data_IF_246578720159
#
_entry.id   IF_246578720159
#
_cell.length_a   1.000
_cell.length_b   1.000
_cell.length_c   1.000
_cell.angle_alpha   90.00
_cell.angle_beta   90.00
_cell.angle_gamma   90.00
#
_symmetry.space_group_name_H-M   'P 1'
#
loop_
_entity.id
_entity.type
_entity.pdbx_description
1 polymer ?
#
# COMPACT_ATOMS: atom_id res chain seq x y z
N UNK A 1 -21.65 -4.33 -11.11
CA UNK A 1 -20.41 -5.39 -10.79
C UNK A 1 -19.54 -4.63 -9.55
N UNK A 2 -19.32 -4.87 -8.44
CA UNK A 2 -18.34 -4.22 -6.98
C UNK A 2 -16.98 -5.07 -7.51
N UNK A 3 -16.24 -4.39 -7.44
CA UNK A 3 -14.17 -4.94 -7.53
C UNK A 3 -14.23 -4.46 -6.17
N UNK A 4 -13.15 -5.06 -5.37
CA UNK A 4 -12.81 -5.37 -4.34
C UNK A 4 -10.76 -5.39 -5.04
N UNK A 5 -10.39 -4.27 -5.25
CA UNK A 5 -9.39 -4.46 -5.86
C UNK A 5 -8.27 -4.04 -4.32
N UNK A 6 -6.95 -5.16 -4.35
CA UNK A 6 -6.31 -4.54 -3.37
C UNK A 6 -4.85 -3.61 -4.12
N UNK A 7 -4.47 -2.74 -3.16
CA UNK A 7 -3.26 -1.81 -4.17
C UNK A 7 -2.75 -1.39 -3.17
N UNK A 8 -1.44 -0.78 -3.80
CA UNK A 8 -0.84 0.34 -2.90
C UNK A 8 -0.56 1.87 -3.58
N UNK A 9 0.63 2.34 -3.67
CA UNK A 9 0.44 3.74 -4.69
C UNK A 9 0.13 3.98 -6.01
N UNK A 10 1.16 3.02 -7.16
CA UNK A 10 0.91 3.13 -8.39
C UNK A 10 1.20 2.53 -8.97
N UNK A 11 1.47 0.96 -8.91
CA UNK A 11 1.89 -0.58 -9.50
C UNK A 11 0.26 -0.50 -10.03
N UNK A 12 -0.97 -0.13 -9.28
CA UNK A 12 -2.09 -0.98 -9.76
C UNK A 12 -3.00 0.31 -10.25
N UNK A 13 -2.33 1.31 -10.50
CA UNK A 13 -3.51 2.73 -10.61
C UNK A 13 -3.72 2.70 -12.06
N UNK A 14 -3.52 2.23 -13.50
CA UNK A 14 -3.57 2.38 -14.70
C UNK A 14 -4.81 1.23 -14.65
N UNK A 15 -4.93 0.19 -13.99
CA UNK A 15 -5.87 -0.49 -13.70
C UNK A 15 -7.02 -0.59 -13.37
N UNK A 16 -6.79 0.71 -12.07
CA UNK A 16 -8.00 0.92 -11.30
C UNK A 16 -8.05 2.43 -11.93
N UNK A 17 -7.78 2.86 -12.56
CA UNK A 17 -8.33 3.67 -13.68
C UNK A 17 -9.14 3.73 -14.50
N UNK A 18 -8.98 2.44 -15.42
CA UNK A 18 -9.36 1.60 -16.69
C UNK A 18 -10.80 0.89 -15.97
N UNK A 19 -10.89 0.32 -14.84
CA UNK A 19 -11.59 0.05 -14.19
C UNK A 19 -12.92 1.10 -13.43
N UNK A 20 -12.08 1.74 -12.62
CA UNK A 20 -13.56 3.19 -12.79
C UNK A 20 -14.25 4.14 -14.10
N UNK A 21 -13.48 3.11 -14.80
CA UNK A 21 -13.99 4.06 -16.74
C UNK A 21 -14.83 2.94 -16.69
N UNK A 22 -14.88 1.48 -16.51
CA UNK A 22 -16.13 0.86 -17.13
C UNK A 22 -17.31 0.85 -16.33
N UNK A 23 -18.49 0.88 -17.15
CA UNK A 23 -19.86 1.10 -17.16
C UNK A 23 -19.96 0.25 -16.18
N UNK A 24 -20.88 0.66 -15.09
CA UNK A 24 -21.48 -0.51 -14.30
C UNK A 24 -20.09 -1.30 -13.30
N UNK A 25 -19.29 -0.50 -13.45
CA UNK A 25 -18.32 -1.08 -12.55
C UNK A 25 -18.58 0.14 -11.19
N UNK A 26 -18.17 -0.71 -9.77
CA UNK A 26 -17.81 -0.28 -8.81
C UNK A 26 -16.94 -0.17 -8.40
N UNK A 27 -15.61 0.87 -8.09
CA UNK A 27 -14.45 0.47 -7.21
C UNK A 27 -14.28 0.66 -5.95
N UNK A 28 -14.23 -0.69 -5.51
CA UNK A 28 -13.45 -0.25 -3.59
C UNK A 28 -11.92 -0.48 -3.69
N UNK A 29 -11.25 0.32 -3.62
CA UNK A 29 -10.32 0.45 -3.00
C UNK A 29 -9.56 0.16 -1.90
N UNK A 30 -8.41 -1.22 -1.36
CA UNK A 30 -8.18 -1.52 -0.23
C UNK A 30 -6.78 -1.47 -0.28
N UNK A 31 -6.29 -0.56 0.79
CA UNK A 31 -4.87 0.12 0.84
C UNK A 31 -4.43 0.20 2.59
N UNK A 32 -3.46 -0.68 2.48
CA UNK A 32 -2.49 -0.15 4.08
C UNK A 32 -2.12 1.69 4.20
N UNK A 33 -1.70 1.43 5.54
CA UNK A 33 -1.09 2.88 5.67
C UNK A 33 0.25 2.75 6.15
N UNK A 34 1.25 1.33 5.86
CA UNK A 34 2.29 1.42 6.79
C UNK A 34 3.52 1.82 6.28
N UNK A 35 3.18 2.67 5.17
CA UNK A 35 4.40 3.77 4.63
C UNK A 35 5.08 4.35 5.90
N UNK A 36 6.09 4.43 5.75
CA UNK A 36 7.04 5.79 6.29
C UNK A 36 8.29 5.82 5.53
N UNK A 37 8.31 5.85 4.48
CA UNK A 37 9.26 6.17 3.30
C UNK A 37 9.57 8.25 3.28
N UNK A 38 10.69 9.09 3.80
CA UNK A 38 10.44 10.19 3.21
C UNK A 38 9.71 11.22 4.25
N UNK A 39 9.19 12.30 3.41
CA UNK A 39 8.12 12.89 4.70
C UNK A 39 6.96 12.14 4.99
N UNK A 40 6.32 11.18 4.73
CA UNK A 40 5.48 10.34 4.91
C UNK A 40 5.87 9.98 6.35
N UNK A 41 7.30 9.37 6.42
CA UNK A 41 7.88 8.56 7.91
C UNK A 41 8.21 9.88 8.55
N UNK A 42 8.51 11.29 8.23
CA UNK A 42 8.72 12.51 9.09
C UNK A 42 7.65 12.98 10.07
N UNK A 43 6.26 13.35 9.20
CA UNK A 43 4.71 13.19 9.37
C UNK A 43 4.49 12.15 10.31
N UNK A 44 4.57 11.18 10.31
CA UNK A 44 4.26 9.72 11.06
C UNK A 44 5.08 10.16 12.79
N UNK A 45 6.35 10.27 12.77
CA UNK A 45 6.99 10.77 13.98
C UNK A 45 6.69 12.10 14.18
N UNK A 46 6.17 13.08 13.69
CA UNK A 46 5.18 14.33 14.16
C UNK A 46 4.07 13.87 15.05
N UNK A 47 2.92 12.90 14.09
CA UNK A 47 2.07 12.79 14.60
C UNK A 47 1.83 11.10 14.69
N UNK A 48 2.60 10.92 16.28
CA UNK A 48 2.52 9.43 16.66
C UNK A 48 0.87 8.71 16.55
N UNK A 49 1.00 7.72 16.30
CA UNK A 49 -0.37 7.15 16.22
C UNK A 49 -1.05 7.21 14.38
N UNK A 50 -0.49 8.26 14.06
CA UNK A 50 -1.03 8.22 12.42
C UNK A 50 -0.14 7.42 11.53
N UNK A 51 -1.16 6.80 10.63
CA UNK A 51 -0.60 5.87 9.67
C UNK A 51 -0.21 6.78 8.40
N UNK A 52 0.40 6.15 7.49
CA UNK A 52 1.16 7.29 6.37
C UNK A 52 0.17 7.18 5.31
N UNK A 53 -0.16 8.89 4.96
CA UNK A 53 -1.46 8.86 4.36
C UNK A 53 -1.02 8.68 2.58
N UNK A 54 0.05 8.59 2.13
CA UNK A 54 0.67 8.67 1.41
C UNK A 54 -0.27 7.74 -0.18
N UNK A 55 0.21 6.88 0.64
CA UNK A 55 -0.69 5.34 -0.73
C UNK A 55 -2.32 6.33 -0.96
N UNK A 56 -2.97 6.40 0.05
CA UNK A 56 -4.37 7.32 0.00
C UNK A 56 -4.37 8.27 -0.80
N UNK A 57 -3.48 9.52 -0.31
CA UNK A 57 -3.17 10.19 -1.50
C UNK A 57 -3.21 10.04 -2.69
N UNK A 58 -2.51 9.15 -3.62
CA UNK A 58 -2.07 8.61 -4.42
C UNK A 58 -3.28 8.46 -5.16
N UNK A 59 -3.98 7.08 -4.70
CA UNK A 59 -5.31 6.78 -5.52
C UNK A 59 -6.76 8.01 -5.19
N UNK A 60 -6.15 8.78 -4.41
CA UNK A 60 -7.40 10.14 -4.67
C UNK A 60 -6.82 11.01 -6.23
N UNK A 61 -5.74 10.31 -6.98
CA UNK A 61 -6.04 10.88 -8.17
C UNK A 61 -6.26 10.38 -9.32
N UNK A 62 -6.84 9.18 -9.30
CA UNK A 62 -7.25 8.30 -10.21
C UNK A 62 -8.36 8.76 -10.92
N UNK A 63 -9.11 9.26 -10.54
CA UNK A 63 -9.96 10.28 -11.43
C UNK A 63 -9.77 11.40 -11.51
N UNK A 64 -8.58 12.26 -11.36
CA UNK A 64 -8.15 13.68 -11.64
C UNK A 64 -7.85 13.85 -12.39
N UNK A 65 -7.76 14.62 -13.55
CA UNK A 65 -7.07 14.61 -15.13
C UNK A 65 -6.00 16.12 -14.73
N UNK A 66 -5.47 16.14 -15.94
CA UNK A 66 -4.56 16.89 -15.79
C UNK A 66 -4.89 18.54 -15.86
N UNK A 67 -4.68 19.79 -14.85
CA UNK A 67 -5.00 19.99 -14.76
C UNK A 67 -6.09 21.09 -13.94
N UNK A 68 -6.75 19.56 -13.13
CA UNK A 68 -7.68 19.88 -11.95
C UNK A 68 -7.03 20.19 -10.88
N UNK A 69 -7.45 21.88 -10.56
CA UNK A 69 -6.65 22.02 -9.51
C UNK A 69 -6.85 21.42 -8.16
N UNK A 70 -8.05 20.07 -7.73
CA UNK A 70 -7.60 18.69 -6.62
C UNK A 70 -6.46 18.16 -7.25
N UNK A 71 -6.30 17.78 -7.92
CA UNK A 71 -4.99 17.09 -8.23
C UNK A 71 -3.74 18.03 -8.18
N UNK A 72 -3.61 19.32 -8.63
CA UNK A 72 -2.57 20.41 -8.13
C UNK A 72 -2.51 20.65 -6.84
N UNK A 73 -3.23 20.37 -6.03
CA UNK A 73 -2.85 20.83 -4.61
C UNK A 73 -2.83 18.59 -4.27
N UNK A 74 -3.09 17.87 -4.23
CA UNK A 74 -2.98 16.49 -3.86
C UNK A 74 -1.27 16.77 -4.55
N UNK A 75 -0.92 17.23 -5.68
CA UNK A 75 0.71 16.98 -6.14
C UNK A 75 1.19 17.82 -5.03
N UNK A 76 0.70 18.98 -5.12
CA UNK A 76 1.78 20.22 -4.53
C UNK A 76 2.83 19.29 -3.15
N UNK A 77 4.14 19.42 -3.70
CA UNK A 77 4.98 19.53 -2.75
C UNK A 77 5.85 20.55 -2.37
N UNK A 78 5.78 20.90 -0.98
CA UNK A 78 6.81 21.96 -0.34
C UNK A 78 8.01 22.05 -0.56
N UNK A 79 8.35 23.51 -1.03
CA UNK A 79 9.44 24.01 -1.47
C UNK A 79 10.81 23.18 -0.16
N UNK A 80 12.11 23.54 -0.18
CA UNK A 80 12.87 23.41 0.57
C UNK A 80 12.81 24.35 1.83
N UNK A 81 12.71 24.60 3.15
CA UNK A 81 13.19 25.82 3.70
C UNK A 81 12.29 26.66 3.91
N UNK A 82 10.57 25.89 3.77
CA UNK A 82 9.47 26.16 4.19
C UNK A 82 9.01 26.33 5.15
N UNK A 83 8.62 27.50 5.60
CA UNK A 83 8.17 28.01 6.88
C UNK A 83 6.35 28.06 7.03
N UNK A 84 6.53 28.09 8.57
CA UNK A 84 5.09 28.25 9.32
C UNK A 84 4.25 29.57 8.71
N UNK A 85 5.09 30.52 8.26
CA UNK A 85 4.59 31.59 7.54
C UNK A 85 4.17 30.89 5.92
N UNK A 86 4.78 30.92 5.58
CA UNK A 86 5.08 30.36 3.87
C UNK A 86 3.36 29.38 3.65
N UNK A 87 3.24 28.61 4.54
CA UNK A 87 2.11 27.66 4.65
C UNK A 87 0.87 28.10 4.88
N UNK A 88 0.64 28.96 5.98
CA UNK A 88 -0.24 30.36 6.10
C UNK A 88 -0.73 30.70 5.01
N UNK A 89 0.50 31.37 4.31
CA UNK A 89 0.29 31.90 2.46
C UNK A 89 -0.80 30.99 1.57
N UNK A 90 -0.47 29.77 1.71
CA UNK A 90 -0.59 28.95 0.50
C UNK A 90 -2.21 28.24 0.89
N UNK A 91 -2.69 28.21 2.72
CA UNK A 91 -3.65 28.00 3.10
C UNK A 91 -4.67 28.96 2.67
N UNK A 92 -4.41 30.41 2.40
CA UNK A 92 -5.26 31.42 2.00
C UNK A 92 -5.19 31.19 0.50
N UNK A 93 -4.70 30.95 -0.11
CA UNK A 93 -4.62 30.86 -1.82
C UNK A 93 -5.56 29.32 -1.40
N UNK A 94 -5.32 28.46 -1.10
CA UNK A 94 -6.31 27.05 -1.10
C UNK A 94 -7.86 27.56 -0.41
N UNK A 95 -7.86 28.38 0.11
CA UNK A 95 -9.21 28.70 0.79
C UNK A 95 -10.04 29.91 0.04
N UNK A 96 -9.56 30.29 -1.08
CA UNK A 96 -9.86 31.09 -2.02
C UNK A 96 -10.32 30.45 -3.22
N UNK A 97 -9.30 29.62 -3.79
CA UNK A 97 -9.34 28.53 -4.70
C UNK A 97 -9.52 27.29 -5.17
N UNK A 98 -9.13 26.27 -3.97
CA UNK A 98 -9.02 25.01 -3.49
C UNK A 98 -10.47 24.46 -3.54
N UNK A 99 -10.23 23.19 -3.67
CA UNK A 99 -11.34 22.12 -2.93
C UNK A 99 -12.33 22.32 -1.62
N UNK A 100 -13.62 22.77 -1.50
CA UNK A 100 -14.01 23.25 -0.23
C UNK A 100 -13.71 22.11 0.80
N UNK A 101 -13.61 22.56 2.10
CA UNK A 101 -12.87 21.70 3.52
C UNK A 101 -11.33 21.58 3.22
N UNK A 102 -10.62 21.61 2.27
CA UNK A 102 -8.85 21.75 2.46
C UNK A 102 -8.32 22.41 2.95
N UNK A 103 -8.52 23.91 3.30
CA UNK A 103 -8.11 24.83 3.66
C UNK A 103 -8.85 24.47 5.63
N UNK A 104 -9.79 24.23 5.76
CA UNK A 104 -10.16 23.87 7.18
C UNK A 104 -9.07 22.57 7.82
N UNK A 105 -8.93 21.08 6.60
CA UNK A 105 -7.68 20.56 7.43
C UNK A 105 -6.71 21.22 7.59
N UNK A 106 -6.70 22.03 6.20
CA UNK A 106 -4.60 22.39 6.76
C UNK A 106 -4.27 23.35 8.31
N UNK A 107 -5.68 24.41 7.89
CA UNK A 107 -5.07 25.05 9.37
C UNK A 107 -5.37 24.18 10.87
N UNK A 108 -5.94 23.36 10.65
CA UNK A 108 -6.11 21.94 11.85
C UNK A 108 -4.82 21.88 12.31
N UNK A 109 -3.82 21.48 10.53
CA UNK A 109 -2.74 21.21 11.26
C UNK A 109 -1.37 21.94 11.44
N UNK A 110 -2.17 23.27 10.83
CA UNK A 110 -0.78 24.37 11.08
C UNK A 110 -0.83 25.30 12.42
N UNK A 111 -2.00 24.98 13.22
CA UNK A 111 -2.20 25.05 14.25
C UNK A 111 -1.35 24.29 15.45
N UNK A 112 -1.61 22.86 15.13
CA UNK A 112 -0.73 21.65 15.56
C UNK A 112 0.72 21.87 15.64
N UNK A 113 0.93 22.44 14.21
CA UNK A 113 2.43 22.71 13.93
C UNK A 113 3.31 23.81 14.85
N UNK A 114 2.08 25.26 15.49
CA UNK A 114 2.68 26.19 16.15
C UNK A 114 2.61 25.80 17.66
N UNK A 115 1.95 24.78 17.56
CA UNK A 115 2.24 24.30 19.24
C UNK A 115 3.03 23.47 19.59
N UNK A 116 3.24 23.08 18.54
CA UNK A 116 4.72 22.09 18.58
C UNK A 116 5.89 22.53 17.00
N UNK A 117 6.43 23.71 17.56
CA UNK A 117 7.75 24.41 16.62
C UNK A 117 8.76 23.23 16.08
N UNK A 118 8.84 23.19 15.15
CA UNK A 118 10.78 22.50 15.09
C UNK A 118 10.46 21.35 14.94
N UNK A 119 8.81 20.62 15.30
CA UNK A 119 9.17 19.16 15.69
C UNK A 119 8.89 18.35 13.92
N UNK A 120 8.23 19.38 12.63
CA UNK A 120 8.69 18.54 11.31
C UNK A 120 9.32 19.80 10.38
N UNK A 121 9.94 18.91 9.75
CA UNK A 121 10.35 19.54 8.43
C UNK A 121 9.33 19.58 7.18
N UNK A 122 8.75 20.54 6.92
CA UNK A 122 7.66 20.80 6.05
C UNK A 122 8.39 20.69 4.40
N UNK A 123 9.57 20.34 4.29
CA UNK A 123 10.17 20.43 2.95
C UNK A 123 9.69 18.85 2.61
N UNK A 124 9.48 19.13 1.02
CA UNK A 124 9.17 17.85 0.63
C UNK A 124 7.88 17.26 1.01
N UNK A 125 7.34 17.52 1.74
CA UNK A 125 6.08 17.32 2.11
C UNK A 125 4.80 17.88 1.30
N UNK A 126 4.12 16.38 0.90
CA UNK A 126 2.79 16.60 -0.25
C UNK A 126 1.71 17.35 0.88
N UNK A 127 1.37 18.56 0.18
CA UNK A 127 0.11 19.23 0.68
C UNK A 127 -0.94 18.49 1.16
N UNK A 128 -1.12 17.71 -0.46
CA UNK A 128 -2.51 16.13 0.05
C UNK A 128 -2.41 15.90 1.64
N UNK A 129 -0.76 15.30 2.07
CA UNK A 129 -0.88 14.35 3.00
C UNK A 129 -0.77 15.53 4.31
N UNK A 130 -0.42 17.00 4.50
CA UNK A 130 -0.57 17.58 5.56
C UNK A 130 -2.19 17.82 5.87
N UNK A 131 -3.12 17.69 4.52
CA UNK A 131 -4.60 17.76 4.38
C UNK A 131 -5.39 16.21 5.09
N UNK A 132 -4.68 15.32 5.21
CA UNK A 132 -5.13 14.29 5.64
C UNK A 132 -4.23 13.98 7.41
N UNK A 133 -3.28 14.59 7.68
CA UNK A 133 -2.89 14.74 8.71
C UNK A 133 -4.32 15.99 9.67
N UNK A 134 -4.28 17.29 8.81
CA UNK A 134 -5.61 18.05 9.27
C UNK A 134 -6.87 17.07 9.81
N UNK A 135 -7.20 16.32 8.87
CA UNK A 135 -8.26 15.81 9.26
C UNK A 135 -8.68 14.88 9.98
N UNK A 136 -7.58 14.06 10.52
CA UNK A 136 -7.11 13.14 11.21
C UNK A 136 -6.91 13.70 12.58
N UNK A 137 -6.46 14.81 12.78
CA UNK A 137 -6.13 15.62 13.71
C UNK A 137 -7.98 16.15 14.00
N UNK A 138 -8.79 16.64 13.69
CA UNK A 138 -9.97 17.20 13.56
C UNK A 138 -10.93 16.04 13.95
N UNK A 139 -10.22 15.27 13.68
CA UNK A 139 -11.57 14.08 14.01
C UNK A 139 -11.23 12.93 14.89
N UNK A 140 -10.74 13.49 15.85
CA UNK A 140 -10.11 12.68 17.10
C UNK A 140 -9.40 11.55 16.74
N UNK A 141 -7.99 11.90 16.15
CA UNK A 141 -7.13 10.54 15.53
C UNK A 141 -7.71 9.76 15.10
N UNK A 142 -8.92 9.46 14.71
CA UNK A 142 -9.49 8.32 13.66
C UNK A 142 -9.09 9.03 11.89
N UNK A 143 -7.74 7.96 11.61
CA UNK A 143 -7.30 7.79 10.19
C UNK A 143 -8.48 7.24 9.19
N UNK A 144 -9.21 6.50 9.74
CA UNK A 144 -10.57 6.26 8.51
C UNK A 144 -11.47 6.86 8.38
N UNK A 145 -11.54 7.43 9.68
CA UNK A 145 -12.70 8.77 9.35
C UNK A 145 -11.86 10.27 8.24
N UNK A 146 -10.55 9.86 8.00
CA UNK A 146 -9.94 11.16 7.93
C UNK A 146 -9.63 10.56 6.40
N UNK A 147 -9.74 9.41 6.22
CA UNK A 147 -9.58 8.49 4.55
C UNK A 147 -10.63 9.42 3.88
N UNK A 148 -12.26 8.70 4.58
CA UNK A 148 -13.04 9.17 4.48
C UNK A 148 -13.42 10.95 4.36
N UNK A 149 -12.62 11.55 5.04
CA UNK A 149 -12.86 13.22 5.14
C UNK A 149 -12.51 13.51 3.43
N UNK A 150 -10.84 12.85 3.48
CA UNK A 150 -10.76 13.53 2.19
C UNK A 150 -11.10 12.80 1.05
N UNK A 151 -11.35 11.55 1.07
CA UNK A 151 -12.22 11.09 -0.35
C UNK A 151 -13.16 11.99 -0.84
N UNK A 152 -13.98 12.73 0.14
CA UNK A 152 -15.12 13.58 0.22
C UNK A 152 -14.56 14.85 -0.36
N UNK A 153 -13.31 15.29 0.53
CA UNK A 153 -12.73 16.86 0.11
C UNK A 153 -12.24 16.82 -1.76
N UNK A 154 -11.64 15.71 -1.99
CA UNK A 154 -11.54 15.56 -3.26
C UNK A 154 -12.62 14.80 -4.26
N UNK A 155 -13.47 14.69 -3.96
CA UNK A 155 -14.48 14.15 -4.41
C UNK A 155 -14.82 13.03 -5.12
N UNK A 156 -13.52 12.05 -4.71
CA UNK A 156 -13.29 10.34 -5.23
C UNK A 156 -14.47 9.66 -5.13
N UNK A 157 -14.81 9.40 -5.90
CA UNK A 157 -15.55 8.18 -7.26
C UNK A 157 -15.51 6.93 -6.33
N UNK A 158 -14.40 6.39 -5.81
CA UNK A 158 -13.68 5.67 -5.45
C UNK A 158 -14.21 5.22 -4.45
N UNK A 159 -14.27 4.08 -3.52
CA UNK A 159 -14.85 3.64 -2.41
C UNK A 159 -13.11 2.95 -1.87
N UNK A 160 -12.48 4.21 -1.53
CA UNK A 160 -11.14 4.25 -0.72
C UNK A 160 -10.99 3.76 0.59
N UNK A 161 -10.71 2.44 0.82
CA UNK A 161 -10.74 1.73 1.99
C UNK A 161 -9.19 1.34 2.97
N UNK A 162 -8.78 1.91 4.42
CA UNK A 162 -7.78 1.33 4.57
C UNK A 162 -8.47 -0.03 5.00
N UNK A 163 -7.45 -1.36 5.09
CA UNK A 163 -7.56 -2.49 5.55
C UNK A 163 -7.75 -2.84 7.00
N UNK A 164 -6.94 -1.68 7.64
CA UNK A 164 -7.17 -1.44 9.23
C UNK A 164 -8.29 -0.76 9.73
N UNK A 165 -7.86 -1.02 10.79
CA UNK A 165 -8.73 -0.26 11.56
C UNK A 165 -8.38 1.02 12.49
N UNK A 166 -7.09 1.29 11.50
CA UNK A 166 -6.59 2.99 11.91
C UNK A 166 -5.52 3.04 12.68
N UNK A 167 -5.00 1.91 13.64
CA UNK A 167 -3.58 1.49 14.52
C UNK A 167 -2.13 1.59 13.72
N UNK A 168 -1.60 2.76 13.96
CA UNK A 168 -0.26 2.69 13.29
C UNK A 168 0.78 1.26 13.83
N UNK A 169 1.51 0.84 12.77
CA UNK A 169 2.51 0.08 13.00
C UNK A 169 3.90 0.11 12.00
N UNK A 170 5.00 -0.56 12.13
CA UNK A 170 5.61 -0.02 11.24
C UNK A 170 6.36 -1.24 10.43
N UNK A 171 6.16 -1.11 9.39
CA UNK A 171 6.40 -2.75 8.74
C UNK A 171 7.86 -2.84 8.72
N UNK A 172 8.55 -4.15 9.06
CA UNK A 172 9.80 -4.82 8.90
C UNK A 172 9.60 -6.05 8.49
N UNK A 173 10.85 -6.56 7.40
CA UNK A 173 10.97 -8.02 6.65
C UNK A 173 12.29 -8.70 7.04
N UNK A 174 12.16 -9.98 7.20
CA UNK A 174 12.93 -10.51 7.84
C UNK A 174 13.44 -11.51 6.50
N UNK A 175 14.82 -11.39 5.91
CA UNK A 175 15.71 -12.06 4.73
C UNK A 175 15.86 -13.56 5.94
N UNK A 176 16.15 -14.85 5.02
CA UNK A 176 16.67 -16.25 5.06
C UNK A 176 17.84 -16.21 5.44
N UNK A 177 18.56 -15.07 5.40
CA UNK A 177 19.69 -15.40 6.26
C UNK A 177 19.84 -14.73 7.87
N UNK A 178 18.53 -13.94 7.84
CA UNK A 178 18.37 -13.17 9.67
C UNK A 178 18.39 -12.07 9.31
N UNK A 179 18.90 -11.48 8.10
CA UNK A 179 19.09 -9.79 8.03
C UNK A 179 18.03 -9.44 8.20
N UNK A 180 17.67 -8.30 8.92
CA UNK A 180 16.30 -7.16 9.09
C UNK A 180 16.12 -6.42 8.49
N UNK A 181 15.06 -6.16 7.63
CA UNK A 181 14.88 -4.97 6.89
C UNK A 181 14.22 -3.47 7.52
N UNK A 182 14.61 -2.79 8.16
CA UNK A 182 13.83 -2.04 9.02
C UNK A 182 12.58 -1.34 9.00
N UNK A 183 12.09 -0.63 7.51
CA UNK A 183 11.08 0.09 7.20
C UNK A 183 10.89 -0.49 5.55
N UNK A 184 10.21 0.53 4.94
CA UNK A 184 9.55 0.12 3.50
C UNK A 184 10.49 0.94 2.89
N UNK A 185 11.43 1.95 2.98
CA UNK A 185 12.89 2.22 2.13
C UNK A 185 13.67 1.06 2.00
N UNK A 186 14.07 0.47 3.26
CA UNK A 186 15.02 -0.48 3.18
C UNK A 186 14.69 -2.24 2.36
N UNK A 187 12.93 -2.41 2.30
CA UNK A 187 12.38 -3.53 2.06
C UNK A 187 12.40 -2.86 0.33
N UNK A 188 11.89 -1.89 -0.03
CA UNK A 188 11.64 -1.73 -2.19
C UNK A 188 13.20 -1.00 -2.51
N UNK A 189 14.48 -0.62 -1.68
CA UNK A 189 15.30 0.16 -2.07
C UNK A 189 16.34 -1.92 -2.48
N UNK A 190 17.66 -1.27 -3.22
CA UNK A 190 18.84 -2.09 -3.89
C UNK A 190 19.11 -3.36 -2.80
N UNK A 191 18.33 -4.09 -3.53
CA UNK A 191 18.36 -5.95 -2.44
C UNK A 191 19.34 -6.45 -2.93
N UNK A 192 20.14 -7.39 -2.06
CA UNK A 192 21.17 -8.83 -2.70
C UNK A 192 19.84 -9.69 -2.82
N UNK A 193 20.19 -10.78 -3.71
CA UNK A 193 19.49 -11.97 -3.65
C UNK A 193 18.96 -12.56 -3.01
N UNK A 194 19.20 -12.81 -1.18
CA UNK A 194 18.62 -13.44 -0.08
C UNK A 194 17.01 -13.06 0.11
N UNK A 195 16.61 -14.28 -0.16
CA UNK A 195 14.81 -13.82 -0.38
C UNK A 195 14.05 -12.97 1.01
N UNK A 196 12.73 -12.46 0.88
CA UNK A 196 12.39 -12.03 2.26
C UNK A 196 11.26 -13.00 2.43
N UNK A 197 11.68 -13.94 3.73
CA UNK A 197 10.81 -14.82 4.37
C UNK A 197 9.30 -14.63 5.70
N UNK A 198 9.85 -13.21 5.38
CA UNK A 198 8.46 -13.31 7.02
C UNK A 198 8.47 -11.44 6.56
N UNK A 199 7.29 -10.90 7.07
CA UNK A 199 7.00 -9.63 7.12
C UNK A 199 6.11 -9.23 8.56
N UNK A 200 6.36 -8.25 9.48
CA UNK A 200 5.96 -7.92 10.85
C UNK A 200 5.66 -6.95 10.69
N UNK A 201 4.79 -6.32 11.35
CA UNK A 201 3.95 -5.22 12.05
C UNK A 201 4.51 -4.66 12.85
N UNK A 202 5.21 -3.79 13.78
CA UNK A 202 5.76 -3.92 14.92
C UNK A 202 4.85 -2.31 15.78
N UNK A 203 4.67 -2.53 17.15
CA UNK A 203 4.21 -1.62 17.90
C UNK A 203 5.24 -0.21 17.37
N UNK A 204 6.74 -0.39 17.68
CA UNK A 204 7.66 0.96 17.69
C UNK A 204 8.58 0.18 16.46
N UNK A 205 8.65 1.43 15.98
CA UNK A 205 10.38 1.24 15.01
C UNK A 205 11.05 1.08 15.22
N UNK A 206 11.93 0.00 14.72
CA UNK A 206 13.74 -0.39 15.17
C UNK A 206 14.34 0.53 15.49
N UNK A 207 15.23 0.81 16.94
CA UNK A 207 16.44 1.66 16.53
C UNK A 207 17.78 1.38 16.25
N UNK A 208 18.38 2.07 16.06
CA UNK A 208 19.72 1.66 15.54
C UNK A 208 20.55 0.66 16.51
N UNK A 209 19.93 1.11 17.60
CA UNK A 209 20.65 -0.06 18.43
C UNK A 209 19.47 -1.24 18.38
N UNK A 210 18.39 -1.34 18.05
CA UNK A 210 17.96 -3.09 18.15
C UNK A 210 18.46 -3.23 17.07
N UNK A 211 18.45 -2.41 15.62
CA UNK A 211 19.37 -3.09 14.39
C UNK A 211 20.64 -3.87 14.64
N UNK A 212 21.48 -3.16 15.56
CA UNK A 212 22.65 -3.68 15.61
C UNK A 212 22.37 -4.80 16.82
N UNK A 213 21.80 -4.76 17.93
CA UNK A 213 21.57 -6.21 18.57
C UNK A 213 20.86 -7.18 18.00
N UNK A 214 20.07 -7.27 16.72
CA UNK A 214 19.71 -7.92 15.99
C UNK A 214 20.58 -8.37 14.98
N UNK A 215 21.35 -7.64 14.43
CA UNK A 215 22.89 -8.21 13.74
C UNK A 215 23.81 -8.46 14.02
N UNK A 216 24.22 -8.66 15.70
CA UNK A 216 25.10 -8.94 15.78
C UNK A 216 26.41 -9.99 15.31
N UNK A 217 27.45 -9.61 15.16
CA UNK A 217 28.88 -10.37 13.97
C UNK A 217 29.52 -11.33 14.77
N UNK A 218 29.17 -12.07 16.15
CA UNK A 218 29.85 -12.62 16.90
C UNK A 218 29.75 -14.31 17.54
N UNK A 219 29.10 -14.89 16.29
CA UNK A 219 28.65 -15.90 16.29
C UNK A 219 27.91 -16.95 15.18
N UNK A 220 29.44 -17.28 14.12
CA UNK A 220 28.37 -17.95 12.73
C UNK A 220 27.58 -19.31 12.97
N UNK A 221 27.40 -19.75 14.03
CA UNK A 221 26.57 -20.38 14.43
C UNK A 221 25.21 -20.19 15.17
N UNK A 222 24.78 -18.80 15.72
CA UNK A 222 24.03 -18.81 16.79
C UNK A 222 23.00 -17.77 16.45
N UNK A 223 22.51 -17.48 15.40
CA UNK A 223 21.48 -16.72 15.60
C UNK A 223 20.70 -17.15 13.86
N UNK A 224 19.95 -18.66 14.31
CA UNK A 224 18.56 -19.14 13.36
C UNK A 224 18.02 -17.57 13.04
N UNK A 225 17.89 -17.87 11.59
CA UNK A 225 16.15 -16.85 11.54
C UNK A 225 14.94 -16.68 11.84
N UNK A 226 15.06 -18.27 12.72
CA UNK A 226 14.06 -18.52 13.73
C UNK A 226 13.93 -17.76 14.97
N UNK A 227 15.07 -17.36 15.13
CA UNK A 227 15.25 -16.24 16.52
C UNK A 227 15.06 -15.22 16.80
N UNK A 228 15.44 -14.40 15.00
CA UNK A 228 14.93 -13.34 15.10
C UNK A 228 13.61 -13.23 14.38
N UNK A 229 13.04 -14.23 14.09
CA UNK A 229 11.49 -14.65 13.69
C UNK A 229 10.88 -14.21 15.21
N UNK A 230 10.96 -15.01 16.21
CA UNK A 230 10.51 -15.25 17.61
C UNK A 230 10.93 -13.33 18.12
N UNK A 231 11.96 -13.44 18.31
CA UNK A 231 11.76 -11.67 18.81
C UNK A 231 10.75 -10.27 17.73
N UNK A 232 10.84 -10.48 16.65
CA UNK A 232 9.99 -9.78 15.99
C UNK A 232 8.42 -10.20 16.53
N UNK A 233 8.12 -11.39 16.31
CA UNK A 233 6.86 -11.65 16.59
C UNK A 233 6.68 -11.68 18.16
N UNK A 234 7.48 -11.23 19.17
CA UNK A 234 7.27 -10.65 20.45
C UNK A 234 7.15 -9.19 20.35
N UNK A 235 7.10 -8.17 19.55
CA UNK A 235 7.50 -6.99 19.29
C UNK A 235 6.06 -6.54 18.64
N UNK A 236 5.06 -7.36 17.69
CA UNK A 236 4.26 -7.06 17.01
C UNK A 236 3.07 -6.19 17.48
N UNK A 237 2.43 -5.64 16.62
CA UNK A 237 1.41 -4.11 17.03
C UNK A 237 0.04 -5.11 16.63
N UNK A 238 -0.80 -4.61 17.93
CA UNK A 238 -2.20 -5.44 17.58
C UNK A 238 -2.91 -4.40 16.21
N UNK A 239 -3.40 -5.25 15.16
CA UNK A 239 -4.31 -4.53 14.19
C UNK A 239 -5.38 -4.84 14.84
N UNK A 240 -6.49 -3.72 14.85
CA UNK A 240 -7.63 -4.87 14.53
C UNK A 240 -7.98 -4.38 12.72
N UNK A 241 -9.27 -5.08 12.16
CA UNK A 241 -9.46 -4.80 10.68
C UNK A 241 -9.85 -3.84 10.57
N UNK A 242 -10.40 -2.99 9.01
CA UNK A 242 -11.68 -2.32 9.19
C UNK A 242 -13.18 -3.27 8.88
N UNK A 243 -13.62 -3.28 9.76
CA UNK A 243 -15.14 -3.98 9.14
C UNK A 243 -15.66 -3.60 7.91
N UNK A 244 -15.79 -2.19 7.41
CA UNK A 244 -15.99 -2.06 5.81
C UNK A 244 -15.06 -2.70 4.78
N UNK A 245 -13.70 -2.64 5.20
CA UNK A 245 -12.77 -3.57 3.96
C UNK A 245 -13.20 -5.14 4.31
N UNK A 246 -13.45 -5.49 5.53
CA UNK A 246 -13.74 -7.02 5.41
C UNK A 246 -15.01 -7.15 4.18
N UNK A 247 -16.48 -6.56 5.01
CA UNK A 247 -17.53 -6.44 4.01
C UNK A 247 -17.30 -6.63 2.63
N UNK A 248 -16.37 -5.56 2.31
CA UNK A 248 -16.44 -5.39 0.56
C UNK A 248 -15.79 -6.25 -0.20
N UNK A 249 -14.86 -7.14 0.44
CA UNK A 249 -14.07 -8.09 0.56
C UNK A 249 -14.98 -9.23 0.12
N UNK A 250 -15.92 -9.38 1.30
CA UNK A 250 -17.26 -10.48 1.17
C UNK A 250 -17.94 -10.15 -0.37
N UNK A 251 -18.24 -9.11 -0.43
CA UNK A 251 -19.59 -8.94 -0.58
C UNK A 251 -19.21 -9.01 -2.11
N UNK A 252 -17.63 -8.78 -2.66
CA UNK A 252 -16.99 -7.85 -4.16
C UNK A 252 -17.44 -9.19 -5.16
N UNK A 253 -18.15 -8.45 -6.12
CA UNK A 253 -18.54 -10.00 -7.18
C UNK A 253 -17.41 -10.10 -7.70
N UNK A 254 -16.19 -9.17 -8.11
CA UNK A 254 -14.23 -9.65 -8.57
C UNK A 254 -13.55 -9.29 -7.19
N UNK A 255 -12.80 -10.00 -6.77
CA UNK A 255 -11.19 -9.52 -6.13
C UNK A 255 -10.10 -9.58 -7.13
N UNK A 256 -9.64 -8.28 -6.69
CA UNK A 256 -8.07 -7.90 -7.81
C UNK A 256 -7.02 -8.01 -6.73
N UNK A 257 -5.73 -8.78 -6.86
CA UNK A 257 -4.61 -8.33 -5.86
C UNK A 257 -3.72 -7.68 -7.12
N UNK A 258 -3.85 -6.67 -6.89
CA UNK A 258 -3.64 -5.26 -8.28
C UNK A 258 -1.75 -5.56 -7.97
N UNK A 259 -0.78 -4.91 -8.97
CA UNK A 259 0.50 -5.27 -9.50
C UNK A 259 0.63 -4.45 -8.20
N UNK A 260 2.37 -4.38 -8.23
CA UNK A 260 2.73 -3.39 -7.01
C UNK A 260 3.52 -3.81 -6.33
N UNK A 261 4.56 -3.10 -5.65
CA UNK A 261 5.66 -3.27 -4.20
C UNK A 261 5.05 -5.02 -3.45
N UNK A 262 5.10 -6.01 -4.13
CA UNK A 262 4.39 -7.00 -2.97
C UNK A 262 4.75 -6.93 -1.31
N UNK A 263 5.74 -6.70 -0.88
CA UNK A 263 6.45 -6.55 0.76
C UNK A 263 5.93 -5.73 0.91
N UNK A 264 5.91 -4.48 0.36
CA UNK A 264 5.62 -3.23 0.64
C UNK A 264 3.90 -2.91 1.33
N UNK A 265 3.52 -2.70 0.21
CA UNK A 265 2.38 -2.39 -0.60
C UNK A 265 0.98 -3.83 -0.21
N UNK A 266 1.61 -5.16 -1.40
CA UNK A 266 0.22 -6.01 -1.02
C UNK A 266 0.27 -6.98 0.12
N UNK A 267 1.23 -7.81 0.58
CA UNK A 267 1.51 -8.59 1.71
C UNK A 267 1.11 -8.08 2.68
N UNK A 268 1.36 -7.35 3.31
CA UNK A 268 0.96 -6.22 4.34
C UNK A 268 -0.76 -6.40 4.15
N UNK A 269 -1.13 -5.59 3.39
CA UNK A 269 -2.76 -5.62 3.68
C UNK A 269 -3.38 -7.46 3.56
N UNK A 270 -3.09 -8.69 3.61
CA UNK A 270 -3.12 -9.78 3.70
C UNK A 270 -3.24 -10.05 5.11
N UNK A 271 -1.85 -9.74 6.02
CA UNK A 271 -1.67 -10.33 7.19
C UNK A 271 -2.81 -9.39 8.29
N UNK A 272 -3.49 -8.62 7.87
CA UNK A 272 -4.87 -7.91 8.30
C UNK A 272 -5.38 -8.86 9.01
N UNK A 273 -5.76 -9.08 10.62
CA UNK A 273 -6.80 -10.19 10.92
C UNK A 273 -7.99 -10.74 10.29
N UNK A 274 -8.73 -11.71 10.02
CA UNK A 274 -9.91 -11.56 9.02
C UNK A 274 -9.72 -11.47 7.56
N UNK A 275 -8.85 -10.64 7.10
CA UNK A 275 -9.03 -10.49 5.97
C UNK A 275 -8.66 -12.15 5.27
N UNK A 276 -8.21 -13.05 5.07
CA UNK A 276 -8.16 -14.22 4.81
C UNK A 276 -9.07 -15.18 4.36
N UNK A 277 -9.60 -14.86 5.85
CA UNK A 277 -10.95 -15.18 6.00
C UNK A 277 -11.93 -14.41 5.04
N UNK A 278 -12.38 -13.67 5.45
CA UNK A 278 -12.82 -12.18 4.33
C UNK A 278 -12.57 -12.59 2.78
N UNK A 279 -11.32 -13.13 2.40
CA UNK A 279 -11.32 -13.49 1.18
C UNK A 279 -11.85 -14.97 0.62
N UNK A 280 -11.73 -15.93 1.37
CA UNK A 280 -12.10 -17.10 1.44
C UNK A 280 -13.57 -17.27 1.58
N UNK A 281 -14.08 -16.64 2.09
CA UNK A 281 -15.61 -16.48 2.55
C UNK A 281 -16.23 -15.50 1.28
N UNK A 282 -15.46 -15.19 0.42
CA UNK A 282 -16.24 -13.84 -0.51
C UNK A 282 -16.91 -14.45 -1.60
N UNK A 283 -18.12 -14.15 -1.94
CA UNK A 283 -18.79 -14.67 -2.77
C UNK A 283 -18.46 -14.14 -4.66
N UNK A 284 -17.39 -13.62 -4.81
CA UNK A 284 -16.78 -13.29 -5.96
C UNK A 284 -16.44 -14.59 -7.07
N UNK A 285 -17.20 -13.90 -8.31
CA UNK A 285 -16.96 -14.91 -9.41
C UNK A 285 -15.50 -15.44 -9.71
N UNK A 286 -14.35 -14.04 -9.63
CA UNK A 286 -13.38 -14.79 -9.66
C UNK A 286 -12.24 -13.89 -8.75
N UNK A 287 -11.33 -14.41 -8.14
CA UNK A 287 -10.50 -13.68 -7.37
C UNK A 287 -9.22 -13.71 -8.52
N UNK A 288 -7.90 -12.76 -8.81
CA UNK A 288 -7.36 -12.39 -9.96
C UNK A 288 -6.02 -11.83 -9.65
N UNK A 289 -5.51 -12.87 -9.44
CA UNK A 289 -3.96 -12.20 -9.03
C UNK A 289 -3.34 -11.62 -10.18
N UNK A 290 -3.16 -10.20 -10.70
CA UNK A 290 -2.35 -9.31 -11.23
C UNK A 290 -0.66 -9.51 -11.01
N UNK A 291 0.29 -9.93 -11.93
CA UNK A 291 1.43 -10.35 -11.68
C UNK A 291 1.92 -8.89 -12.47
N UNK A 292 3.06 -8.30 -11.41
CA UNK A 292 3.51 -7.16 -12.09
C UNK A 292 4.54 -7.60 -13.84
N UNK A 293 3.95 -6.10 -14.52
CA UNK A 293 4.19 -5.86 -15.79
C UNK A 293 5.59 -6.02 -16.04
N UNK A 294 6.50 -5.81 -14.66
CA UNK A 294 8.14 -5.92 -14.89
C UNK A 294 9.03 -5.91 -14.01
N UNK A 295 9.93 -6.69 -14.08
CA UNK A 295 11.00 -7.09 -12.46
C UNK A 295 11.36 -5.04 -11.77
N UNK A 296 10.93 -5.33 -10.02
CA UNK A 296 11.38 -4.58 -9.71
C UNK A 296 12.48 -5.06 -8.29
N UNK A 297 12.97 -4.06 -7.74
CA UNK A 297 13.84 -4.33 -6.51
C UNK A 297 13.27 -5.41 -5.37
N UNK A 298 11.97 -5.91 -4.92
CA UNK A 298 11.30 -6.09 -4.25
C UNK A 298 10.59 -7.42 -4.69
N UNK A 299 11.02 -7.70 -5.76
CA UNK A 299 11.09 -9.30 -6.61
C UNK A 299 12.03 -9.74 -6.96
N UNK A 300 13.02 -9.61 -7.00
CA UNK A 300 14.57 -9.58 -7.23
C UNK A 300 14.63 -11.79 -6.91
N UNK A 301 14.79 -12.23 -8.57
CA UNK A 301 15.31 -13.35 -8.04
C UNK A 301 13.76 -14.38 -7.82
N UNK A 302 12.83 -13.84 -8.15
CA UNK A 302 11.43 -14.40 -7.95
C UNK A 302 10.91 -14.65 -9.36
N UNK A 303 10.05 -15.85 -9.41
CA UNK A 303 9.50 -16.00 -10.59
C UNK A 303 8.05 -15.50 -10.44
N UNK A 304 7.15 -15.86 -11.20
CA UNK A 304 5.69 -15.65 -11.21
C UNK A 304 4.84 -16.32 -10.24
N UNK A 305 5.09 -17.33 -10.40
CA UNK A 305 4.65 -18.74 -9.68
C UNK A 305 5.14 -18.40 -7.94
N UNK A 306 6.26 -17.92 -8.11
CA UNK A 306 6.69 -17.95 -6.56
C UNK A 306 5.89 -16.57 -5.88
N UNK A 307 5.57 -15.65 -6.15
CA UNK A 307 4.54 -14.67 -6.55
C UNK A 307 3.42 -15.06 -5.85
N UNK A 308 2.80 -15.67 -6.92
CA UNK A 308 1.35 -16.26 -6.35
C UNK A 308 1.21 -17.39 -4.84
N UNK A 309 2.45 -17.97 -4.93
CA UNK A 309 2.55 -18.99 -3.16
C UNK A 309 2.89 -18.35 -2.49
N UNK A 310 3.78 -17.21 -2.31
CA UNK A 310 3.29 -16.09 -1.34
C UNK A 310 2.38 -15.59 -1.21
N UNK A 311 1.53 -14.90 -2.31
CA UNK A 311 0.43 -14.11 -1.86
C UNK A 311 -0.50 -15.43 -1.19
N UNK A 312 -0.57 -16.70 -1.99
CA UNK A 312 -1.36 -17.70 -1.04
C UNK A 312 -0.93 -18.03 0.58
N UNK A 313 0.56 -18.16 0.87
CA UNK A 313 0.84 -18.38 1.91
C UNK A 313 0.59 -17.13 2.74
N UNK A 314 0.25 -16.23 2.39
CA UNK A 314 -0.17 -14.40 3.05
C UNK A 314 -1.75 -14.49 3.49
N UNK A 315 -2.27 -15.23 2.74
CA UNK A 315 -3.81 -15.78 2.77
C UNK A 315 -4.44 -17.06 3.76
N UNK A 316 -3.21 -17.59 4.39
CA UNK A 316 -3.50 -18.81 4.71
C UNK A 316 -3.74 -20.13 4.11
N UNK A 317 -3.59 -19.98 2.56
CA UNK A 317 -4.05 -20.83 1.84
C UNK A 317 -3.07 -21.48 0.79
N UNK A 318 -1.91 -21.70 1.47
CA UNK A 318 -0.51 -22.24 0.77
C UNK A 318 -0.65 -23.48 -0.45
N UNK A 319 -1.86 -24.61 -0.66
CA UNK A 319 -2.43 -25.17 -1.34
C UNK A 319 -3.49 -24.86 -2.10
N UNK A 320 -3.69 -23.33 -2.05
CA UNK A 320 -5.28 -23.07 -2.79
C UNK A 320 -6.33 -23.81 -2.57
N UNK A 321 -6.51 -24.01 -1.52
CA UNK A 321 -7.47 -25.35 -1.22
C UNK A 321 -9.10 -24.51 -1.12
N UNK A 322 -8.83 -23.21 -0.71
CA UNK A 322 -10.08 -22.43 0.05
C UNK A 322 -9.97 -21.40 -1.92
N UNK A 323 -9.87 -21.56 -3.04
CA UNK A 323 -9.72 -20.96 -3.91
C UNK A 323 -9.78 -19.76 -3.68
N UNK A 324 -8.61 -19.13 -3.01
CA UNK A 324 -8.48 -18.11 -2.43
C UNK A 324 -7.79 -16.68 -3.66
N UNK A 325 -7.23 -17.64 -4.84
CA UNK A 325 -6.70 -16.92 -6.06
C UNK A 325 -7.29 -17.91 -7.06
N UNK A 326 -7.96 -18.01 -8.00
CA UNK A 326 -8.95 -18.45 -9.15
C UNK A 326 -8.24 -18.24 -10.37
N UNK A 327 -7.78 -17.07 -10.60
CA UNK A 327 -6.86 -16.68 -11.62
C UNK A 327 -5.46 -16.09 -11.86
N UNK A 328 -4.56 -16.27 -12.49
CA UNK A 328 -3.47 -15.28 -12.28
C UNK A 328 -3.35 -14.91 -13.67
N UNK A 329 -2.94 -13.41 -14.36
CA UNK A 329 -2.78 -12.62 -15.24
C UNK A 329 -1.61 -12.28 -15.19
N UNK A 330 -0.98 -12.88 -16.23
CA UNK A 330 0.69 -12.24 -16.90
C UNK A 330 0.96 -11.83 -17.82
N UNK A 331 1.94 -10.94 -17.62
CA UNK A 331 2.67 -10.31 -18.67
C UNK A 331 3.63 -11.03 -19.31
N UNK A 332 4.19 -11.06 -20.76
CA UNK A 332 5.52 -11.36 -21.14
C UNK A 332 6.39 -10.77 -20.34
N UNK A 333 6.63 -9.72 -20.55
CA UNK A 333 7.58 -8.83 -19.67
C UNK A 333 7.65 -8.75 -18.34
N UNK A 334 6.86 -9.45 -17.19
CA UNK A 334 6.85 -9.64 -16.42
C UNK A 334 7.92 -10.45 -15.61
N UNK A 335 7.68 -11.02 -14.36
CA UNK A 335 9.22 -11.78 -13.86
C UNK A 335 8.69 -13.62 -15.05
N UNK A 336 9.90 -14.14 -14.69
CA UNK A 336 9.71 -15.26 -15.66
C UNK A 336 8.57 -16.26 -15.18
N UNK A 337 7.55 -16.53 -15.81
CA UNK A 337 5.97 -17.87 -15.65
C UNK A 337 7.33 -19.28 -16.34
N UNK A 338 7.33 -20.14 -15.43
CA UNK A 338 8.04 -21.87 -15.80
C UNK A 338 7.34 -22.28 -16.89
N UNK A 339 7.78 -22.75 -17.49
CA UNK A 339 7.15 -23.43 -19.39
C UNK A 339 6.56 -24.68 -18.88
N UNK A 340 6.28 -25.61 -17.99
CA UNK A 340 4.85 -26.16 -17.45
C UNK A 340 3.93 -25.62 -17.20
N UNK A 341 3.95 -24.04 -16.83
CA UNK A 341 2.31 -23.46 -16.68
C UNK A 341 1.99 -22.79 -17.63
N UNK A 342 2.92 -22.36 -18.68
CA UNK A 342 2.56 -21.80 -19.86
C UNK A 342 1.50 -22.99 -20.44
N UNK A 343 2.13 -24.18 -20.53
CA UNK A 343 1.31 -25.18 -21.16
C UNK A 343 0.41 -25.97 -20.94
N UNK A 344 0.23 -25.94 -19.62
CA UNK A 344 -0.80 -26.49 -18.74
C UNK A 344 -1.73 -25.20 -18.37
N UNK A 345 -1.57 -24.29 -18.47
CA UNK A 345 -2.67 -23.36 -18.17
C UNK A 345 -2.68 -22.98 -16.73
N UNK A 346 -2.50 -23.45 -15.93
CA UNK A 346 -2.75 -23.40 -14.55
C UNK A 346 -1.23 -23.52 -13.61
N UNK A 347 -2.10 -23.04 -12.09
CA UNK A 347 -0.73 -23.06 -11.45
C UNK A 347 -1.63 -23.29 -9.79
N UNK A 348 -0.81 -23.92 -9.17
CA UNK A 348 -1.70 -24.20 -7.39
C UNK A 348 -3.74 -24.05 -8.17
N UNK A 349 -3.96 -24.69 -9.03
CA UNK A 349 -4.94 -24.60 -9.02
C UNK A 349 -5.94 -23.45 -9.94
N UNK A 350 -5.05 -22.49 -10.12
CA UNK A 350 -5.85 -21.14 -10.32
C UNK A 350 -5.42 -21.45 -12.14
N UNK A 351 -6.18 -20.42 -12.91
CA UNK A 351 -6.62 -20.69 -14.14
C UNK A 351 -5.29 -19.47 -14.74
N UNK A 352 -3.91 -20.49 -15.36
CA UNK A 352 -3.26 -18.78 -15.73
C UNK A 352 -3.61 -18.24 -17.15
N UNK A 353 -3.83 -16.84 -16.92
CA UNK A 353 -4.09 -15.77 -18.71
C UNK A 353 -2.54 -15.59 -19.10
N UNK A 354 -1.70 -15.80 -19.91
CA UNK A 354 -0.83 -14.89 -20.45
C UNK A 354 -1.68 -14.11 -21.17
N UNK A 355 -1.18 -12.83 -21.46
CA UNK A 355 -1.41 -11.61 -22.65
C UNK A 355 -0.81 -10.56 -22.70
N UNK A 356 -0.48 -9.53 -23.58
CA UNK A 356 -0.02 -8.38 -23.69
C UNK A 356 -0.66 -7.72 -23.21
N UNK A 357 -0.13 -7.44 -21.90
CA UNK A 357 -0.53 -6.51 -20.84
C UNK A 357 0.51 -5.22 -20.44
N UNK A 358 1.59 -4.91 -20.82
CA UNK A 358 2.39 -4.16 -20.86
C UNK A 358 2.31 -2.93 -21.14
N UNK A 359 2.29 -1.70 -20.81
CA UNK A 359 2.27 -0.12 -21.68
C UNK A 359 3.63 -0.05 -22.60
N UNK A 360 3.34 0.17 -23.79
CA UNK A 360 4.56 0.27 -24.89
C UNK A 360 5.02 1.52 -24.81
N UNK A 361 4.38 2.58 -23.90
CA UNK A 361 4.85 3.70 -23.73
C UNK A 361 5.68 3.90 -22.22
N UNK A 362 5.51 2.88 -21.46
CA UNK A 362 6.01 2.89 -20.08
C UNK A 362 6.30 1.36 -20.04
N UNK A 363 7.42 1.07 -20.07
CA UNK A 363 8.18 -0.43 -19.79
C UNK A 363 8.01 -0.64 -18.39
N UNK A 364 7.66 -1.80 -17.91
CA UNK A 364 7.90 -2.41 -16.78
C UNK A 364 5.98 -2.26 -15.81
N UNK A 365 5.28 -0.99 -16.50
CA UNK A 365 4.21 -1.22 -16.13
C UNK A 365 2.91 -1.52 -17.07
N UNK A 366 1.44 -2.14 -16.24
CA UNK A 366 0.16 -2.29 -17.17
C UNK A 366 -0.12 -1.11 -18.11
N UNK A 367 -0.53 -1.94 -19.32
CA UNK A 367 -1.79 -1.34 -20.19
C UNK A 367 -2.96 -1.00 -19.12
N UNK A 368 -3.63 -0.24 -18.14
CA UNK A 368 -4.19 -0.60 -17.77
C UNK A 368 -5.87 -0.66 -18.40
N UNK A 369 -6.23 -0.80 -19.78
CA UNK A 369 -7.43 -0.52 -20.18
C UNK A 369 -7.09 -2.23 -20.76
N UNK A 370 -6.07 -2.49 -21.14
CA UNK A 370 -6.06 -3.97 -21.80
C UNK A 370 -6.12 -5.35 -20.24
N UNK A 371 -5.50 -4.79 -19.29
CA UNK A 371 -5.39 -5.27 -18.20
C UNK A 371 -7.08 -5.39 -17.79
N UNK A 372 -7.77 -4.36 -17.45
CA UNK A 372 -9.18 -4.56 -17.38
C UNK A 372 -10.53 -5.08 -18.25
N UNK A 373 -9.49 -5.50 -19.32
CA UNK A 373 -10.57 -5.96 -20.45
C UNK A 373 -10.19 -7.41 -20.51
N UNK A 374 -8.61 -8.15 -19.64
CA UNK A 374 -8.53 -9.33 -20.07
C UNK A 374 -9.07 -10.01 -18.51
#
# INVERSE_FOLDING_TARGET
>A
MSVAMFGGGRGGASIARALLRTPGVELSLLVNGYDNGLSTGALRRYLPGMLGPSDFRKNLLLHLDHGDPRRTLLEHRLPQGTTAADLDALIDEVAASGPPGAARELRVFAARLAARPGGLDLADCALGNLVFAGAYLRLGEDFNAAVRACARIFGSPVRLLNVTGGENAFLVALKQDGRVLADEADIVGPQDAGAITGLFLLRDPLTARDRADLTHPADPSARPAERVRDLLARRSAEITPNPEALRTVIAGDLIVYGPGTPHSSLLPSYLTPGMAEAVAASRAAARVFVVNAGGDHDIQGLTATDLVDRTLAYLGDPGNERPTITHVLSSRSGPPVPAGVLDVGSWAGARWVSADLEDPARPGAHRGPRTAEA
#
